data_IF_972927397089
#
_entry.id   IF_972927397089
#
_cell.length_a   1.000
_cell.length_b   1.000
_cell.length_c   1.000
_cell.angle_alpha   90.00
_cell.angle_beta   90.00
_cell.angle_gamma   90.00
#
_symmetry.space_group_name_H-M   'P 1'
#
loop_
_entity.id
_entity.type
_entity.pdbx_description
1 polymer ?
#
# COMPACT_ATOMS: atom_id res chain seq x y z
N UNK A 1 -38.73 1.60 -10.19
CA UNK A 1 -37.69 2.54 -10.24
C UNK A 1 -37.00 0.99 -9.57
N UNK A 2 -35.58 1.10 -10.89
CA UNK A 2 -34.45 -0.09 -10.80
C UNK A 2 -33.39 0.37 -9.48
N UNK A 3 -33.19 -0.95 -8.93
CA UNK A 3 -32.66 -0.87 -7.65
C UNK A 3 -31.16 -0.47 -8.41
N UNK A 4 -30.53 0.00 -7.40
CA UNK A 4 -28.97 1.00 -7.51
C UNK A 4 -28.04 -0.13 -7.13
N UNK A 5 -27.18 -0.67 -7.93
CA UNK A 5 -26.29 -1.77 -7.88
C UNK A 5 -25.78 -1.36 -6.90
N UNK A 6 -25.21 -1.89 -5.94
CA UNK A 6 -24.16 -1.84 -4.94
C UNK A 6 -22.83 -1.45 -6.08
N UNK A 7 -21.86 -0.44 -5.95
CA UNK A 7 -21.23 0.38 -5.83
C UNK A 7 -19.87 -0.27 -5.41
N UNK A 8 -19.23 -1.36 -5.88
CA UNK A 8 -18.31 -2.12 -5.10
C UNK A 8 -17.68 -1.40 -4.89
N UNK A 9 -16.98 -0.99 -3.42
CA UNK A 9 -16.38 0.38 -2.91
C UNK A 9 -15.40 -0.36 -3.23
N UNK A 10 -14.61 -0.09 -3.92
CA UNK A 10 -13.52 -0.21 -4.42
C UNK A 10 -12.21 -0.02 -3.30
N UNK A 11 -10.90 -1.09 -3.10
CA UNK A 11 -10.31 -1.22 -2.23
C UNK A 11 -9.57 0.37 -2.18
N UNK A 12 -9.62 0.75 -0.83
CA UNK A 12 -8.72 1.87 -0.81
C UNK A 12 -7.53 2.25 -0.66
N UNK A 13 -6.66 0.63 -0.45
CA UNK A 13 -5.05 0.05 -0.23
C UNK A 13 -5.71 -1.33 -0.98
N UNK A 14 -4.01 -1.66 -1.15
CA UNK A 14 -3.41 -2.70 -1.93
C UNK A 14 -2.74 -3.16 -0.45
N UNK A 15 -2.60 -4.64 0.07
CA UNK A 15 -2.15 -5.34 0.92
C UNK A 15 -1.34 -6.58 0.75
N UNK A 16 0.11 -6.40 0.51
CA UNK A 16 0.21 -7.78 -0.03
C UNK A 16 1.65 -8.06 1.37
N UNK A 17 1.33 -9.64 1.37
CA UNK A 17 2.41 -10.33 2.69
C UNK A 17 3.87 -11.07 2.06
N UNK A 18 4.90 -11.16 2.03
CA UNK A 18 6.15 -11.87 1.89
C UNK A 18 6.92 -12.21 3.10
N UNK A 19 7.01 -13.52 2.82
CA UNK A 19 7.95 -13.48 4.62
C UNK A 19 7.54 -13.06 5.93
N UNK A 20 8.18 -12.14 6.09
CA UNK A 20 7.95 -11.53 7.77
C UNK A 20 7.62 -10.29 7.37
N UNK A 21 7.71 -9.33 6.30
CA UNK A 21 7.41 -8.48 5.67
C UNK A 21 5.83 -8.41 4.96
N UNK A 22 4.56 -6.92 5.18
CA UNK A 22 3.79 -6.96 5.31
C UNK A 22 3.91 -5.27 4.34
N UNK A 23 3.51 -4.93 2.72
CA UNK A 23 3.37 -4.07 2.55
C UNK A 23 1.90 -3.59 2.29
N UNK A 24 1.83 -2.43 2.42
CA UNK A 24 0.79 -1.61 2.33
C UNK A 24 0.46 -0.72 1.39
N UNK A 25 -0.26 -0.24 0.31
CA UNK A 25 -0.29 0.64 -0.38
C UNK A 25 -1.66 1.17 -0.63
N UNK A 26 -1.80 2.81 0.03
CA UNK A 26 -2.71 3.06 0.20
C UNK A 26 -3.03 4.31 -1.11
N UNK A 27 -4.32 4.48 -0.96
CA UNK A 27 -4.37 5.50 -1.77
C UNK A 27 -5.89 6.26 -1.37
N UNK A 28 -5.29 7.89 -0.95
CA UNK A 28 -6.61 8.73 -0.15
C UNK A 28 -7.04 9.90 -1.18
N UNK A 29 -8.01 10.26 -1.04
CA UNK A 29 -8.37 11.73 -1.80
C UNK A 29 -7.30 12.54 -1.14
N UNK A 30 -7.04 13.62 -1.99
CA UNK A 30 -5.47 14.86 -1.64
C UNK A 30 -6.43 15.43 -0.75
N UNK A 31 -5.65 15.10 0.03
CA UNK A 31 -6.06 16.86 1.16
C UNK A 31 -6.28 18.09 0.81
N UNK A 32 -7.69 18.63 1.66
CA UNK A 32 -7.20 20.13 0.99
C UNK A 32 -5.87 21.20 0.94
N UNK A 33 -5.18 21.07 2.05
CA UNK A 33 -4.27 21.59 2.28
C UNK A 33 -3.17 21.17 1.30
N UNK A 34 -2.76 20.53 0.27
CA UNK A 34 -1.98 19.99 -0.04
C UNK A 34 -2.00 20.60 -1.54
N UNK A 35 -1.06 21.73 -1.77
CA UNK A 35 -1.29 22.94 -2.88
C UNK A 35 -0.29 23.00 -4.15
N UNK A 36 0.59 22.12 -3.62
CA UNK A 36 1.85 21.63 -4.67
C UNK A 36 1.29 20.64 -5.80
N UNK A 37 0.33 19.83 -5.82
CA UNK A 37 -0.06 18.73 -6.88
C UNK A 37 -1.39 19.18 -7.32
N UNK A 38 -2.22 19.12 -8.78
CA UNK A 38 -3.15 19.17 -8.82
C UNK A 38 -4.05 18.28 -9.29
N UNK A 39 -3.43 16.90 -8.52
CA UNK A 39 -3.87 15.64 -8.42
C UNK A 39 -4.72 15.44 -7.32
N UNK A 40 -5.87 14.44 -7.65
CA UNK A 40 -6.97 13.86 -6.48
C UNK A 40 -7.08 13.03 -5.54
N UNK A 41 -5.74 12.21 -6.30
CA UNK A 41 -5.20 11.54 -5.11
C UNK A 41 -4.06 11.32 -4.49
N UNK A 42 -3.45 10.92 -3.48
CA UNK A 42 -2.23 10.48 -2.68
C UNK A 42 -2.11 9.04 -2.13
N UNK A 43 -0.98 8.92 -2.79
CA UNK A 43 -0.31 7.27 -2.36
C UNK A 43 0.08 6.99 -0.73
N UNK A 44 -0.17 6.18 -0.31
CA UNK A 44 1.24 5.92 0.90
C UNK A 44 1.75 4.26 0.96
N UNK A 45 3.30 4.34 0.84
CA UNK A 45 3.75 2.74 1.02
C UNK A 45 3.87 2.83 1.88
N UNK A 46 4.10 1.68 2.95
CA UNK A 46 4.29 1.12 3.82
C UNK A 46 4.56 0.12 4.16
N UNK A 47 6.07 -0.20 4.72
CA UNK A 47 6.44 -1.62 4.66
C UNK A 47 6.67 -1.96 6.22
N UNK A 48 6.41 -3.03 6.34
CA UNK A 48 6.66 -3.46 8.06
C UNK A 48 7.10 -4.70 7.93
N UNK A 49 7.88 -4.89 8.84
CA UNK A 49 8.60 -6.47 9.37
C UNK A 49 7.58 -6.57 10.61
N UNK A 50 7.34 -7.96 10.86
CA UNK A 50 6.40 -8.75 11.98
C UNK A 50 7.90 -9.34 12.56
N UNK A 51 7.50 -9.20 13.85
CA UNK A 51 9.28 -9.79 14.33
C UNK A 51 7.93 -10.22 15.75
N UNK A 52 8.94 -11.32 16.60
CA UNK A 52 8.73 -11.44 17.90
C UNK A 52 9.52 -11.04 18.75
N UNK A 53 8.70 -10.39 19.86
CA UNK A 53 9.38 -9.82 20.92
C UNK A 53 8.98 -10.26 22.32
N UNK A 54 9.56 -10.17 23.87
CA UNK A 54 9.44 -10.23 24.94
C UNK A 54 8.22 -9.05 24.76
N UNK A 55 7.28 -9.30 25.62
CA UNK A 55 6.32 -8.82 26.10
C UNK A 55 6.93 -7.52 27.08
N UNK A 56 7.10 -8.03 28.03
CA UNK A 56 8.33 -7.63 28.84
C UNK A 56 9.44 -8.41 29.21
N UNK A 57 10.55 -7.49 29.96
CA UNK A 57 12.08 -7.72 30.38
C UNK A 57 11.33 -9.48 31.32
N UNK A 58 10.36 -9.27 31.98
CA UNK A 58 10.53 -10.36 33.38
C UNK A 58 9.18 -11.18 32.67
N UNK A 59 8.69 -11.43 31.34
CA UNK A 59 7.71 -12.28 31.21
C UNK A 59 8.29 -13.07 30.17
N UNK A 60 7.92 -14.54 30.06
CA UNK A 60 8.30 -15.42 28.99
C UNK A 60 7.18 -14.97 27.70
N UNK A 61 6.11 -14.21 27.97
CA UNK A 61 5.16 -13.82 26.87
C UNK A 61 6.02 -13.46 25.66
N UNK A 62 5.92 -13.73 24.17
CA UNK A 62 6.17 -13.32 23.14
C UNK A 62 5.43 -12.87 22.56
N UNK A 63 5.44 -11.41 21.95
CA UNK A 63 4.43 -10.81 21.09
C UNK A 63 4.95 -10.63 20.17
N UNK A 64 4.09 -10.31 19.23
CA UNK A 64 4.35 -9.81 17.68
C UNK A 64 4.02 -8.53 17.99
N UNK A 65 5.29 -8.20 16.92
CA UNK A 65 5.24 -6.38 16.63
C UNK A 65 5.70 -6.05 15.11
N UNK A 66 4.82 -5.34 14.34
CA UNK A 66 5.48 -4.61 13.36
C UNK A 66 6.22 -3.60 13.86
N UNK A 67 7.56 -3.57 13.25
CA UNK A 67 8.44 -3.03 12.79
C UNK A 67 8.23 -2.29 11.42
N UNK A 68 8.29 -0.52 11.62
CA UNK A 68 8.55 0.21 10.02
C UNK A 68 9.73 0.31 9.75
N UNK A 69 9.52 -0.73 8.63
CA UNK A 69 10.96 -0.48 8.01
C UNK A 69 10.94 0.51 6.72
N UNK A 70 10.04 0.60 5.96
CA UNK A 70 9.77 1.75 4.59
C UNK A 70 8.37 2.72 4.85
N UNK A 71 8.40 3.84 5.10
CA UNK A 71 7.48 5.02 4.76
C UNK A 71 7.67 5.80 3.50
N UNK A 72 6.83 5.92 2.20
CA UNK A 72 6.57 6.78 1.64
C UNK A 72 5.40 7.58 1.02
N UNK A 73 5.47 8.78 0.93
CA UNK A 73 3.87 9.70 0.48
C UNK A 73 4.63 10.09 -1.13
N UNK A 74 3.64 9.54 -2.06
CA UNK A 74 3.23 9.98 -3.83
C UNK A 74 2.17 11.17 -3.39
N UNK A 75 2.66 12.09 -4.36
CA UNK A 75 1.23 13.12 -4.58
C UNK A 75 0.73 12.79 -6.18
N UNK A 76 0.94 11.92 -6.63
CA UNK A 76 0.33 11.43 -7.91
C UNK A 76 1.00 9.71 -8.10
N UNK A 77 0.15 8.69 -8.84
CA UNK A 77 0.38 7.33 -8.96
C UNK A 77 1.29 7.42 -10.11
N UNK A 78 1.64 7.96 -11.48
CA UNK A 78 3.01 7.75 -11.83
C UNK A 78 3.99 8.25 -11.09
N UNK A 79 4.77 8.84 -10.27
CA UNK A 79 5.54 8.59 -9.62
C UNK A 79 5.70 7.35 -8.27
N UNK A 80 4.72 6.96 -7.86
CA UNK A 80 5.03 5.86 -7.46
C UNK A 80 5.40 4.66 -8.26
N UNK A 81 4.49 4.48 -9.05
CA UNK A 81 4.91 3.59 -10.48
C UNK A 81 6.19 3.22 -10.91
N UNK A 82 6.81 4.57 -10.70
CA UNK A 82 8.32 4.73 -11.33
C UNK A 82 9.13 4.10 -10.84
N UNK A 83 9.07 4.17 -8.98
CA UNK A 83 10.08 3.81 -8.17
C UNK A 83 9.63 2.17 -7.19
N UNK A 84 8.40 2.12 -7.74
CA UNK A 84 7.92 1.24 -6.76
C UNK A 84 8.22 -0.49 -6.54
N UNK A 85 9.21 -0.58 -7.95
CA UNK A 85 9.80 -1.97 -8.45
C UNK A 85 11.14 -1.79 -7.84
N UNK A 86 12.09 -0.60 -7.78
CA UNK A 86 13.66 -0.91 -7.09
C UNK A 86 13.00 -0.71 -5.41
N UNK A 87 11.93 0.38 -4.76
CA UNK A 87 11.91 -0.35 -3.40
C UNK A 87 11.26 -1.73 -3.03
N UNK A 88 10.33 -2.29 -3.47
CA UNK A 88 9.97 -3.79 -3.45
C UNK A 88 11.05 -4.58 -3.61
N UNK A 89 11.83 -4.41 -4.46
CA UNK A 89 13.45 -5.10 -4.55
C UNK A 89 14.41 -5.25 -3.12
N UNK A 90 14.24 -3.71 -3.10
CA UNK A 90 15.24 -3.74 -1.23
C UNK A 90 14.31 -5.20 -0.32
N UNK A 91 12.89 -5.87 -0.66
CA UNK A 91 12.69 -6.43 0.69
C UNK A 91 12.16 -7.62 -0.10
N UNK A 92 11.99 -8.10 -1.62
CA UNK A 92 11.71 -9.25 -1.93
C UNK A 92 12.47 -9.49 -3.76
N UNK A 93 12.88 -10.40 -3.06
CA UNK A 93 13.93 -11.05 -4.19
C UNK A 93 13.03 -11.97 -5.39
N UNK A 94 12.19 -12.14 -5.50
CA UNK A 94 11.20 -12.85 -6.03
C UNK A 94 10.47 -11.86 -7.19
N UNK A 95 10.94 -11.89 -8.68
CA UNK A 95 10.69 -11.01 -9.50
C UNK A 95 9.10 -11.14 -10.04
N UNK A 96 8.70 -12.30 -9.88
CA UNK A 96 7.27 -12.91 -9.65
C UNK A 96 6.18 -11.95 -8.63
N UNK A 97 6.87 -11.91 -7.46
CA UNK A 97 5.54 -11.21 -6.56
C UNK A 97 5.99 -9.78 -6.44
N UNK A 98 7.34 -9.47 -7.14
CA UNK A 98 7.04 -8.25 -7.31
C UNK A 98 6.00 -7.35 -8.06
N UNK A 99 6.40 -8.39 -9.24
CA UNK A 99 5.20 -8.27 -10.43
C UNK A 99 3.51 -8.34 -10.37
N UNK A 100 2.98 -9.10 -9.42
CA UNK A 100 2.15 -9.47 -8.57
C UNK A 100 1.39 -8.24 -7.88
N UNK A 101 2.35 -7.30 -6.92
CA UNK A 101 2.14 -6.14 -6.29
C UNK A 101 2.28 -5.38 -6.90
N UNK A 102 2.34 -4.80 -7.79
CA UNK A 102 2.56 -3.78 -9.57
C UNK A 102 1.66 -3.81 -9.48
N UNK A 103 0.80 -5.04 -10.39
CA UNK A 103 -0.43 -5.45 -10.73
C UNK A 103 -1.93 -5.03 -9.88
N UNK A 104 -1.67 -5.48 -8.89
CA UNK A 104 -2.45 -5.22 -7.78
C UNK A 104 -2.47 -3.32 -7.67
N UNK A 105 -1.24 -2.72 -7.08
CA UNK A 105 -1.42 -1.47 -7.27
C UNK A 105 -1.87 -0.61 -8.46
N UNK A 106 -1.42 -1.02 -9.39
CA UNK A 106 -2.19 -0.89 -10.70
C UNK A 106 -4.04 -0.70 -11.23
N UNK A 107 -4.33 -1.80 -9.58
CA UNK A 107 -6.11 -1.68 -9.55
C UNK A 107 -6.43 -0.69 -8.63
N UNK A 108 -5.21 0.13 -8.28
CA UNK A 108 -6.08 1.48 -7.61
C UNK A 108 -5.76 2.67 -8.50
N UNK A 109 -5.42 2.92 -9.82
CA UNK A 109 -5.65 3.27 -10.94
C UNK A 109 -6.81 3.47 -11.39
N UNK A 110 -7.08 1.76 -11.85
CA UNK A 110 -8.11 2.03 -13.03
C UNK A 110 -9.60 2.25 -12.59
N UNK A 111 -9.94 2.46 -11.12
CA UNK A 111 -10.92 2.45 -10.47
C UNK A 111 -11.58 3.88 -10.84
N UNK A 112 -10.60 4.90 -11.03
CA UNK A 112 -10.86 5.80 -10.73
C UNK A 112 -10.98 6.63 -11.92
N UNK A 113 -11.15 6.21 -13.06
CA UNK A 113 -11.90 6.85 -14.83
C UNK A 113 -12.96 6.18 -15.19
N UNK A 114 -14.83 7.12 -15.14
CA UNK A 114 -15.78 6.71 -15.77
C UNK A 114 -15.68 5.96 -16.54
N UNK A 115 -16.12 4.90 -16.92
CA UNK A 115 -16.39 3.88 -18.04
C UNK A 115 -17.19 4.89 -19.27
N UNK A 116 -16.50 5.17 -20.39
CA UNK A 116 -16.45 5.85 -21.19
C UNK A 116 -18.28 5.04 -22.11
#
# INVERSE_FOLDING_TARGET
>A
MIKGKDKKNSPDYVKAFHNDYVITIGRHPRFNWVTHTDKDYMYFLYITRTEKNFVSKNSAHVGNFNILCHQQTFYDYHHLMLVIEPILSEYILESEKIFKICMLVQELEYQSEPAQ
#
